data_IF_834614615932
#
_entry.id   IF_834614615932
#
_cell.length_a   1.000
_cell.length_b   1.000
_cell.length_c   1.000
_cell.angle_alpha   90.00
_cell.angle_beta   90.00
_cell.angle_gamma   90.00
#
_symmetry.space_group_name_H-M   'P 1'
#
loop_
_entity.id
_entity.type
_entity.pdbx_description
1 polymer ?
#
# COMPACT_ATOMS: atom_id res chain seq x y z
N UNK A 1 -46.28 -4.93 -8.68
CA UNK A 1 -45.38 -4.01 -7.91
C UNK A 1 -44.32 -4.52 -8.19
N UNK A 2 -43.53 -4.55 -8.69
CA UNK A 2 -42.04 -5.68 -8.63
C UNK A 2 -40.84 -4.95 -8.49
N UNK A 3 -40.54 -5.14 -7.50
CA UNK A 3 -39.21 -4.49 -6.79
C UNK A 3 -38.29 -4.70 -7.35
N UNK A 4 -37.26 -3.90 -8.44
CA UNK A 4 -36.59 -4.58 -8.92
C UNK A 4 -35.13 -4.26 -7.37
N UNK A 5 -34.51 -5.22 -7.24
CA UNK A 5 -33.34 -5.30 -6.41
C UNK A 5 -32.09 -5.02 -7.12
N UNK A 6 -31.77 -3.89 -7.52
CA UNK A 6 -30.06 -3.76 -8.01
C UNK A 6 -29.11 -4.16 -7.44
N UNK A 7 -28.80 -5.39 -7.79
CA UNK A 7 -27.61 -6.63 -6.98
C UNK A 7 -27.06 -5.42 -7.71
N UNK A 8 -25.32 -4.43 -7.44
CA UNK A 8 -24.74 -4.05 -7.88
C UNK A 8 -23.50 -5.03 -7.55
N UNK A 9 -23.04 -5.75 -8.17
CA UNK A 9 -21.86 -6.50 -8.35
C UNK A 9 -20.72 -5.82 -7.88
N UNK A 10 -20.23 -6.00 -6.77
CA UNK A 10 -18.95 -5.99 -6.47
C UNK A 10 -17.75 -6.34 -7.85
N UNK A 11 -17.28 -5.12 -8.18
CA UNK A 11 -16.67 -5.24 -9.16
C UNK A 11 -15.41 -6.01 -8.57
N UNK A 12 -15.29 -7.48 -9.22
CA UNK A 12 -14.31 -8.57 -8.67
C UNK A 12 -12.82 -7.75 -9.45
N UNK A 13 -11.85 -7.31 -8.38
CA UNK A 13 -10.75 -6.47 -9.26
C UNK A 13 -10.04 -7.30 -9.98
N UNK A 14 -10.42 -7.59 -10.68
CA UNK A 14 -9.65 -8.59 -12.03
C UNK A 14 -7.68 -7.96 -11.55
N UNK A 15 -7.06 -9.14 -11.41
CA UNK A 15 -5.86 -8.82 -11.41
C UNK A 15 -5.11 -7.84 -12.43
N UNK A 16 -4.29 -7.11 -12.14
CA UNK A 16 -3.77 -6.06 -13.78
C UNK A 16 -3.22 -6.42 -14.07
N UNK A 17 -3.43 -6.58 -16.25
CA UNK A 17 -2.92 -7.45 -16.98
C UNK A 17 -1.31 -7.07 -17.15
N UNK A 18 -0.75 -7.67 -16.90
CA UNK A 18 0.71 -6.82 -16.68
C UNK A 18 1.18 -8.13 -17.67
N UNK A 19 2.12 -7.83 -18.36
CA UNK A 19 3.07 -8.69 -19.86
C UNK A 19 4.66 -8.04 -19.87
N UNK A 20 5.27 -8.64 -21.03
CA UNK A 20 6.47 -8.45 -20.77
C UNK A 20 7.02 -6.89 -21.49
N UNK A 21 5.82 -6.32 -22.05
CA UNK A 21 5.95 -5.15 -22.61
C UNK A 21 5.40 -4.05 -21.84
N UNK A 22 5.01 -4.72 -21.01
CA UNK A 22 4.76 -3.31 -19.58
C UNK A 22 6.23 -2.86 -18.84
N UNK A 23 5.51 -1.10 -19.00
CA UNK A 23 6.76 -0.87 -18.75
C UNK A 23 7.29 -0.55 -17.47
N UNK A 24 7.99 -0.05 -16.37
CA UNK A 24 8.69 -0.33 -14.90
C UNK A 24 7.31 1.14 -14.01
N UNK A 25 7.07 2.09 -14.74
CA UNK A 25 6.34 3.43 -14.65
C UNK A 25 5.00 2.27 -14.51
N UNK A 26 4.55 1.82 -15.57
CA UNK A 26 3.06 1.05 -15.68
C UNK A 26 3.08 -0.02 -14.19
N UNK A 27 4.09 -0.50 -14.75
CA UNK A 27 3.81 -1.37 -13.55
C UNK A 27 3.99 -0.89 -12.14
N UNK A 28 4.68 -0.24 -11.66
CA UNK A 28 4.27 0.45 -10.36
C UNK A 28 2.88 1.23 -10.40
N UNK A 29 2.12 1.79 -11.52
CA UNK A 29 0.90 2.28 -11.01
C UNK A 29 -0.03 1.72 -10.89
N UNK A 30 0.48 0.06 -11.79
CA UNK A 30 -0.93 -1.03 -11.15
C UNK A 30 -0.53 -1.94 -10.51
N UNK A 31 0.97 -1.97 -9.61
CA UNK A 31 1.14 -2.71 -8.52
C UNK A 31 2.11 -1.40 -7.37
N UNK A 32 1.72 -1.15 -6.66
CA UNK A 32 2.63 0.04 -6.02
C UNK A 32 3.59 -0.92 -5.24
N UNK A 33 3.54 -2.29 -4.82
CA UNK A 33 4.10 -3.23 -4.29
C UNK A 33 5.29 -3.66 -5.07
N UNK A 34 4.74 -3.78 -6.49
CA UNK A 34 6.04 -4.40 -7.60
C UNK A 34 7.54 -4.24 -7.41
N UNK A 35 7.88 -3.43 -7.09
CA UNK A 35 9.25 -2.77 -6.64
C UNK A 35 10.04 -3.94 -5.39
N UNK A 36 9.10 -3.96 -3.96
CA UNK A 36 9.31 -4.65 -2.64
C UNK A 36 9.20 -6.45 -3.53
N UNK A 37 8.24 -6.55 -4.45
CA UNK A 37 8.44 -7.76 -5.08
C UNK A 37 9.22 -8.10 -5.98
N UNK A 38 9.68 -7.73 -6.17
CA UNK A 38 11.39 -7.75 -7.38
C UNK A 38 12.56 -7.69 -6.38
N UNK A 39 12.70 -6.69 -5.37
CA UNK A 39 13.43 -6.98 -4.56
C UNK A 39 13.00 -7.88 -3.70
N UNK A 40 12.31 -8.36 -3.33
CA UNK A 40 12.32 -9.49 -2.72
C UNK A 40 12.96 -10.70 -2.97
N UNK A 41 12.80 -10.71 -4.40
CA UNK A 41 12.80 -12.37 -4.46
C UNK A 41 14.14 -12.24 -5.66
N UNK A 42 14.19 -11.72 -6.25
CA UNK A 42 15.55 -10.83 -7.95
C UNK A 42 16.76 -10.06 -7.62
N UNK A 43 16.66 -9.78 -5.88
CA UNK A 43 17.08 -8.63 -5.59
C UNK A 43 17.13 -7.03 -6.44
N UNK A 44 16.22 -7.02 -7.46
CA UNK A 44 15.78 -5.99 -8.51
C UNK A 44 15.48 -4.86 -7.79
N UNK A 45 15.90 -3.88 -8.41
CA UNK A 45 15.40 -2.22 -7.65
C UNK A 45 16.27 -1.46 -6.22
N UNK A 46 16.62 -2.63 -5.54
CA UNK A 46 16.97 -2.12 -4.27
C UNK A 46 18.42 -1.17 -4.14
N UNK A 47 18.75 -0.80 -5.39
CA UNK A 47 20.26 -0.03 -5.38
C UNK A 47 20.21 0.75 -7.02
N UNK A 48 21.22 1.57 -7.04
CA UNK A 48 21.08 2.52 -8.36
C UNK A 48 21.97 1.52 -9.67
N UNK A 49 22.49 0.50 -9.03
CA UNK A 49 23.06 0.02 -10.26
C UNK A 49 21.89 -1.24 -10.54
N UNK A 50 21.09 -1.96 -9.56
CA UNK A 50 19.80 -3.12 -9.52
C UNK A 50 18.97 -2.43 -10.13
N UNK A 51 18.98 -0.77 -10.36
CA UNK A 51 18.11 0.00 -10.37
C UNK A 51 16.84 -0.68 -11.82
N UNK A 52 15.90 -0.36 -12.23
CA UNK A 52 15.19 0.18 -13.94
C UNK A 52 15.16 1.86 -13.65
N UNK A 53 14.83 1.66 -15.18
CA UNK A 53 14.74 3.11 -15.63
C UNK A 53 13.09 2.90 -16.23
N UNK A 54 12.05 3.76 -15.98
CA UNK A 54 10.88 4.24 -15.88
C UNK A 54 10.28 3.59 -16.73
N UNK A 55 10.99 3.97 -18.05
CA UNK A 55 10.58 3.28 -19.33
C UNK A 55 11.10 2.13 -19.97
N UNK A 56 11.95 1.33 -19.33
CA UNK A 56 12.22 0.03 -19.48
C UNK A 56 10.89 -0.96 -19.29
N UNK A 57 11.10 -1.93 -19.95
CA UNK A 57 9.62 -2.97 -19.87
C UNK A 57 10.00 -4.14 -19.07
N UNK A 58 9.36 -5.23 -18.15
CA UNK A 58 9.91 -5.56 -17.47
C UNK A 58 10.45 -6.98 -18.38
N UNK A 59 10.00 -7.36 -19.96
CA UNK A 59 11.01 -8.15 -20.33
C UNK A 59 12.52 -7.59 -20.77
N UNK A 60 12.51 -6.31 -21.20
CA UNK A 60 14.37 -5.80 -21.29
C UNK A 60 14.86 -5.78 -19.54
N UNK A 61 14.23 -5.87 -18.74
CA UNK A 61 14.61 -6.08 -17.00
C UNK A 61 14.83 -6.78 -17.08
N UNK A 62 14.26 -8.12 -17.13
CA UNK A 62 14.09 -9.44 -17.00
C UNK A 62 15.56 -10.02 -17.79
N UNK A 63 15.80 -9.33 -18.91
CA UNK A 63 17.28 -9.90 -19.96
C UNK A 63 18.12 -9.15 -19.39
N UNK A 64 17.96 -8.16 -18.62
CA UNK A 64 19.72 -7.37 -18.48
C UNK A 64 19.72 -8.25 -16.56
N UNK A 65 18.86 -8.70 -16.19
CA UNK A 65 18.86 -9.73 -15.26
C UNK A 65 19.32 -11.04 -15.22
N UNK A 66 20.79 -11.52 -15.88
CA UNK A 66 20.61 -12.60 -16.16
C UNK A 66 19.31 -13.74 -16.84
N UNK A 67 19.04 -13.18 -17.82
CA UNK A 67 17.83 -13.88 -18.63
C UNK A 67 16.66 -14.31 -17.69
N UNK A 68 16.48 -13.63 -16.96
CA UNK A 68 15.36 -13.86 -15.83
C UNK A 68 14.34 -14.70 -16.77
N UNK A 69 13.20 -15.67 -16.46
CA UNK A 69 12.53 -16.19 -17.21
C UNK A 69 11.09 -15.10 -16.95
N UNK A 70 10.76 -14.45 -18.04
CA UNK A 70 9.77 -13.70 -17.76
C UNK A 70 8.36 -13.80 -17.29
N UNK A 71 7.68 -14.98 -17.65
CA UNK A 71 6.66 -15.68 -17.00
C UNK A 71 6.68 -16.34 -15.99
N UNK A 72 8.58 -16.14 -15.28
CA UNK A 72 8.37 -16.10 -13.63
C UNK A 72 8.17 -15.38 -13.08
N UNK A 73 8.54 -14.37 -13.65
CA UNK A 73 8.61 -13.03 -12.70
C UNK A 73 7.12 -12.20 -12.86
N UNK A 74 7.06 -11.97 -13.93
CA UNK A 74 5.04 -11.70 -14.33
C UNK A 74 3.83 -12.80 -12.85
N UNK A 75 4.15 -14.26 -13.01
CA UNK A 75 3.57 -15.06 -11.96
C UNK A 75 4.00 -14.66 -11.14
N UNK A 76 4.70 -14.11 -9.90
CA UNK A 76 5.58 -13.89 -8.89
C UNK A 76 4.95 -12.32 -8.42
N UNK A 77 4.93 -11.19 -9.47
CA UNK A 77 4.22 -10.46 -9.14
C UNK A 77 2.88 -10.42 -9.03
N UNK A 78 1.95 -11.17 -9.65
CA UNK A 78 0.73 -10.76 -9.95
C UNK A 78 0.03 -11.74 -8.44
N UNK A 79 1.16 -12.87 -7.96
CA UNK A 79 0.94 -13.52 -6.37
C UNK A 79 1.29 -12.88 -5.04
N UNK A 80 1.91 -11.64 -5.74
CA UNK A 80 2.75 -10.73 -4.79
C UNK A 80 1.54 -9.44 -4.40
N UNK A 81 0.95 -9.42 -5.63
CA UNK A 81 -0.24 -8.11 -6.07
C UNK A 81 -1.55 -8.70 -4.96
N UNK A 82 -1.73 -10.31 -5.34
CA UNK A 82 -2.71 -11.38 -4.23
C UNK A 82 -2.59 -10.76 -3.28
N UNK A 83 -1.40 -10.82 -2.40
CA UNK A 83 -0.91 -10.86 -1.17
C UNK A 83 -1.11 -9.75 -0.41
N UNK A 84 -0.92 -8.43 -1.27
CA UNK A 84 -1.01 -6.84 -1.26
C UNK A 84 -2.32 -6.45 -0.96
N UNK A 85 -3.56 -7.27 -1.93
CA UNK A 85 -4.73 -6.78 -1.83
C UNK A 85 -5.17 -7.14 0.31
N UNK A 86 -4.45 -8.51 0.27
CA UNK A 86 -5.11 -8.99 1.40
C UNK A 86 -4.79 -8.37 2.73
N UNK A 87 -3.82 -7.09 2.64
CA UNK A 87 -3.16 -6.82 4.09
C UNK A 87 -3.41 -5.07 3.34
N UNK A 88 -4.61 -4.53 2.57
CA UNK A 88 -5.29 -3.42 2.44
C UNK A 88 -6.24 -3.44 3.11
N UNK A 89 -6.88 -2.57 3.67
CA UNK A 89 -8.12 -1.97 3.88
C UNK A 89 -8.52 -0.97 3.44
N UNK A 90 -9.96 -0.66 2.48
CA UNK A 90 -10.12 0.37 2.15
C UNK A 90 -10.89 1.52 3.04
N UNK A 91 -11.59 2.82 2.56
CA UNK A 91 -11.43 4.10 3.45
C UNK A 91 -12.81 3.60 3.95
N UNK A 92 -13.76 2.85 3.57
CA UNK A 92 -15.29 3.06 4.16
C UNK A 92 -14.83 1.39 5.07
N UNK A 93 -14.53 0.49 4.62
CA UNK A 93 -14.54 -0.26 6.06
C UNK A 93 -13.80 -0.30 6.94
N UNK A 94 -12.46 0.82 7.02
CA UNK A 94 -11.71 1.46 8.26
C UNK A 94 -12.71 2.41 9.10
N UNK A 95 -13.90 3.07 8.46
CA UNK A 95 -14.46 3.63 8.54
C UNK A 95 -15.17 2.70 9.64
N UNK A 96 -15.73 1.64 9.09
CA UNK A 96 -16.92 0.86 10.03
C UNK A 96 -15.81 -0.04 11.04
N UNK A 97 -14.93 -0.21 10.68
CA UNK A 97 -14.25 -0.28 12.24
C UNK A 97 -14.16 0.50 12.99
N UNK A 98 -13.54 1.81 13.00
CA UNK A 98 -13.86 2.65 13.58
C UNK A 98 -14.87 3.24 14.51
N UNK A 99 -15.92 3.40 13.67
CA UNK A 99 -17.45 3.32 14.63
C UNK A 99 -17.66 2.30 15.44
N UNK A 100 -17.12 1.21 15.52
CA UNK A 100 -17.77 0.06 16.73
C UNK A 100 -16.65 0.63 17.66
N UNK A 101 -17.85 0.56 18.94
CA UNK A 101 -17.82 0.35 20.02
C UNK A 101 -15.93 -0.68 20.56
N UNK A 102 -15.01 0.01 21.34
CA UNK A 102 -14.57 -1.09 21.61
C UNK A 102 -13.34 -1.47 20.95
N UNK A 103 -12.91 -1.09 19.83
CA UNK A 103 -12.22 -1.36 19.09
C UNK A 103 -10.62 -0.60 19.18
N UNK A 104 -9.39 -1.50 20.06
CA UNK A 104 -8.45 -1.23 20.21
C UNK A 104 -7.52 -1.21 18.78
N UNK A 105 -8.06 -0.15 18.45
CA UNK A 105 -7.16 0.00 16.37
C UNK A 105 -6.10 1.13 16.53
N UNK A 106 -4.84 1.15 16.63
CA UNK A 106 -3.82 1.52 16.02
C UNK A 106 -3.59 2.34 14.66
N UNK A 107 -3.95 3.61 14.55
CA UNK A 107 -3.72 4.31 13.66
C UNK A 107 -2.28 5.18 13.46
N UNK A 108 -1.61 4.50 12.65
CA UNK A 108 0.17 4.71 12.53
C UNK A 108 0.07 6.26 11.23
N UNK A 109 0.59 6.88 11.15
CA UNK A 109 0.44 8.15 9.99
C UNK A 109 2.17 7.88 9.72
N UNK A 110 2.26 7.56 8.90
CA UNK A 110 4.24 7.42 8.31
C UNK A 110 4.24 8.55 7.18
N UNK A 111 3.24 9.78 7.23
CA UNK A 111 3.65 10.92 6.53
C UNK A 111 4.47 11.88 7.05
N UNK A 112 5.20 13.07 6.73
CA UNK A 112 5.95 13.88 7.32
C UNK A 112 5.24 14.56 8.86
N UNK A 113 5.78 15.50 9.25
CA UNK A 113 4.62 15.94 10.82
C UNK A 113 4.47 16.98 9.92
N UNK A 114 4.69 17.72 9.42
CA UNK A 114 4.14 18.79 8.66
C UNK A 114 2.82 18.43 8.17
N UNK A 115 2.70 17.26 7.36
CA UNK A 115 1.67 17.04 6.56
C UNK A 115 1.17 16.54 7.47
N UNK A 116 1.12 15.43 8.68
CA UNK A 116 0.58 15.09 9.71
C UNK A 116 -0.20 16.45 10.62
N UNK A 117 0.52 17.74 11.02
CA UNK A 117 0.07 18.73 11.52
C UNK A 117 -0.82 19.37 10.74
N UNK A 118 -1.02 19.95 9.67
CA UNK A 118 -1.98 20.22 8.80
C UNK A 118 -3.04 19.24 8.57
N UNK A 119 -3.30 18.32 8.35
CA UNK A 119 -3.89 17.27 8.20
C UNK A 119 -4.25 15.69 8.59
N UNK A 120 -5.07 15.43 9.07
CA UNK A 120 -4.68 14.37 10.17
C UNK A 120 -6.20 13.21 9.89
N UNK A 121 -6.50 11.91 9.87
CA UNK A 121 -7.08 11.16 10.42
C UNK A 121 -7.51 11.42 11.88
N UNK A 122 -8.95 11.53 12.62
CA UNK A 122 -9.01 11.40 14.08
C UNK A 122 -8.26 10.45 14.90
N UNK A 123 -7.99 10.43 15.83
CA UNK A 123 -7.40 8.97 16.51
C UNK A 123 -5.68 8.43 15.87
N UNK A 124 -5.38 8.97 14.76
CA UNK A 124 -4.31 8.97 14.29
C UNK A 124 -2.89 9.19 15.21
N UNK A 125 -1.79 8.71 15.08
CA UNK A 125 -0.44 8.72 15.32
C UNK A 125 0.67 8.67 14.51
N UNK A 126 1.43 9.76 14.84
CA UNK A 126 2.41 10.02 13.77
C UNK A 126 3.66 8.96 13.78
N UNK A 127 4.19 8.22 13.36
CA UNK A 127 5.08 7.13 13.43
C UNK A 127 6.38 7.61 13.34
N UNK A 128 6.57 7.42 14.66
CA UNK A 128 8.47 7.54 15.18
C UNK A 128 9.14 6.65 14.98
N UNK A 129 10.49 6.78 15.55
CA UNK A 129 11.22 5.82 15.74
C UNK A 129 10.98 4.90 16.48
N UNK A 130 10.92 5.66 17.86
CA UNK A 130 10.70 5.27 19.31
C UNK A 130 8.99 4.80 19.19
N UNK A 131 8.07 4.58 18.70
CA UNK A 131 6.74 4.58 18.04
C UNK A 131 6.78 2.95 17.70
N UNK A 132 7.88 3.16 16.57
CA UNK A 132 8.25 1.99 15.82
C UNK A 132 8.77 0.99 16.75
N UNK A 133 9.83 1.07 17.00
CA UNK A 133 10.52 0.43 18.34
C UNK A 133 9.36 -0.67 19.12
N UNK A 134 8.55 0.75 20.14
CA UNK A 134 7.96 0.04 20.52
C UNK A 134 6.89 -1.00 20.33
N UNK A 135 5.86 -0.52 18.68
CA UNK A 135 5.15 -1.55 18.41
C UNK A 135 5.77 -2.84 17.82
N UNK A 136 7.25 -2.64 17.51
CA UNK A 136 7.88 -3.40 17.32
C UNK A 136 8.09 -4.81 18.28
N UNK A 137 8.69 -3.84 19.89
CA UNK A 137 9.19 -5.16 20.71
C UNK A 137 7.70 -5.01 21.48
N UNK A 138 6.68 -4.50 22.34
CA UNK A 138 5.83 -4.64 23.33
C UNK A 138 4.79 -4.51 22.76
N UNK A 139 3.96 -4.10 21.38
CA UNK A 139 2.83 -4.43 21.27
C UNK A 139 2.16 -5.77 21.46
N UNK A 140 1.00 -6.35 21.74
CA UNK A 140 0.78 -7.52 21.19
C UNK A 140 0.39 -7.75 20.00
N UNK A 141 0.63 -8.80 19.16
CA UNK A 141 0.93 -9.05 18.11
C UNK A 141 -0.47 -9.94 17.27
N UNK A 142 -1.29 -9.73 18.39
CA UNK A 142 -2.71 -9.20 17.78
C UNK A 142 -3.53 -8.14 17.67
N UNK A 143 -2.72 -6.98 18.02
CA UNK A 143 -2.42 -5.75 17.65
C UNK A 143 -3.60 -5.11 16.50
N UNK A 144 -4.63 -4.60 16.31
CA UNK A 144 -5.25 -4.20 14.98
C UNK A 144 -4.38 -2.66 14.79
N UNK A 145 -3.63 -2.70 13.48
CA UNK A 145 -2.82 -1.98 13.22
C UNK A 145 -3.00 -1.17 11.90
N UNK A 146 -3.27 -0.04 11.45
CA UNK A 146 -3.85 0.46 9.87
C UNK A 146 -2.25 1.56 9.98
N UNK A 147 -1.52 1.39 8.98
CA UNK A 147 -0.50 2.67 8.30
C UNK A 147 -1.49 3.15 7.10
N UNK A 148 -1.02 4.62 7.54
CA UNK A 148 -1.44 5.34 6.62
C UNK A 148 -0.14 6.49 6.23
N UNK A 149 -0.56 6.71 5.21
CA UNK A 149 0.14 7.59 3.87
C UNK A 149 -0.88 8.59 3.29
N UNK A 150 0.05 9.34 2.22
CA UNK A 150 -1.11 10.01 1.39
C UNK A 150 -1.64 9.26 0.57
N UNK A 151 -1.01 8.42 -0.50
CA UNK A 151 -1.81 7.64 -1.18
C UNK A 151 -2.04 6.28 -0.93
N UNK A 152 -1.06 5.75 -0.30
CA UNK A 152 -1.50 4.29 -0.03
C UNK A 152 -0.48 3.36 -0.42
N UNK A 153 0.71 4.34 -1.10
CA UNK A 153 1.89 3.56 -1.49
C UNK A 153 2.56 2.42 -0.47
N UNK A 154 3.23 4.08 0.45
CA UNK A 154 4.57 3.79 1.34
C UNK A 154 3.48 2.62 2.43
N UNK A 155 2.60 3.31 2.81
CA UNK A 155 1.42 2.26 3.74
C UNK A 155 1.97 0.78 3.75
N UNK A 156 1.82 0.51 2.34
CA UNK A 156 1.82 -1.21 2.10
C UNK A 156 2.88 -1.55 1.98
N UNK A 157 4.07 -1.17 2.30
CA UNK A 157 5.19 -1.33 2.39
C UNK A 157 5.87 -1.41 3.82
N UNK A 158 5.31 -0.41 4.85
CA UNK A 158 5.28 -0.63 6.33
C UNK A 158 4.27 -1.80 6.85
N UNK A 159 3.27 -1.75 6.21
CA UNK A 159 2.43 -2.81 6.61
C UNK A 159 3.08 -4.62 6.05
N UNK A 160 3.93 -4.65 5.55
CA UNK A 160 4.21 -5.89 5.26
C UNK A 160 5.38 -5.90 6.17
N UNK A 161 6.63 -4.67 6.39
CA UNK A 161 7.23 -4.83 7.50
C UNK A 161 6.74 -5.50 8.20
N UNK A 162 5.55 -4.92 9.10
CA UNK A 162 5.29 -5.02 10.27
C UNK A 162 4.94 -6.45 10.51
N UNK A 163 4.13 -6.92 9.48
CA UNK A 163 3.39 -8.43 9.22
C UNK A 163 4.90 -9.26 9.53
N UNK A 164 5.67 -9.47 8.78
CA UNK A 164 6.98 -9.75 8.92
C UNK A 164 7.87 -10.18 9.94
N UNK A 165 7.47 -8.84 10.91
CA UNK A 165 7.85 -9.09 12.84
C UNK A 165 6.80 -9.62 13.34
N UNK A 166 6.01 -9.79 12.97
CA UNK A 166 5.16 -10.40 13.73
C UNK A 166 3.42 -9.90 13.77
N UNK A 167 3.09 -8.65 13.73
CA UNK A 167 2.44 -7.60 13.59
C UNK A 167 1.04 -8.45 12.96
N UNK A 168 0.34 -9.53 12.96
CA UNK A 168 -0.30 -10.20 12.10
C UNK A 168 -1.57 -9.22 11.81
N UNK A 169 -2.01 -8.32 12.43
CA UNK A 169 -2.99 -7.68 12.05
C UNK A 169 -2.82 -6.58 11.55
N UNK A 170 -1.92 -5.91 10.89
CA UNK A 170 -1.80 -4.67 10.35
C UNK A 170 -2.16 -4.54 9.20
N UNK A 171 -2.88 -3.53 8.60
CA UNK A 171 -2.88 -3.12 7.23
C UNK A 171 -2.69 -2.11 6.64
N UNK A 172 -2.53 -1.76 5.35
CA UNK A 172 -2.34 -0.57 4.87
C UNK A 172 -3.48 0.13 4.67
N UNK A 173 -3.98 1.43 4.51
CA UNK A 173 -5.19 1.93 4.38
C UNK A 173 -4.95 2.08 2.87
N UNK A 174 -5.58 1.53 1.55
CA UNK A 174 -5.45 1.76 0.35
C UNK A 174 -5.95 3.10 -0.23
N UNK A 175 -5.34 3.57 -1.09
CA UNK A 175 -5.23 5.26 -1.74
C UNK A 175 -4.97 6.54 -0.19
N UNK A 176 -4.51 5.36 0.82
CA UNK A 176 -4.30 6.66 1.53
C UNK A 176 -4.69 7.64 2.40
N UNK A 177 -4.64 8.75 3.09
CA UNK A 177 -5.64 9.77 3.66
C UNK A 177 -6.54 10.66 2.32
N UNK A 178 -5.83 10.69 1.07
CA UNK A 178 -6.49 10.89 0.12
C UNK A 178 -8.26 10.55 -0.40
N UNK A 179 -7.75 9.13 -0.48
CA UNK A 179 -8.89 8.18 -0.33
C UNK A 179 -9.49 8.14 0.80
N UNK A 180 -9.47 8.39 2.05
CA UNK A 180 -10.56 8.56 3.65
C UNK A 180 -10.73 10.01 2.98
N UNK A 181 -10.53 11.06 2.98
CA UNK A 181 -11.36 12.20 2.56
C UNK A 181 -11.62 12.40 1.51
N UNK A 182 -11.49 11.91 0.58
CA UNK A 182 -12.94 11.74 -0.93
C UNK A 182 -13.88 10.73 -0.32
N UNK A 183 -13.90 9.69 -0.01
CA UNK A 183 -14.89 8.68 0.60
C UNK A 183 -15.59 8.78 1.59
N UNK A 184 -15.10 8.85 3.00
CA UNK A 184 -15.21 9.18 4.08
C UNK A 184 -15.65 10.17 4.87
N UNK A 185 -14.91 11.21 4.78
CA UNK A 185 -14.42 12.41 5.36
C UNK A 185 -14.11 13.72 5.30
N UNK A 186 -15.27 14.24 4.09
CA UNK A 186 -15.01 15.29 3.19
C UNK A 186 -14.26 16.63 3.88
N UNK A 187 -14.43 16.95 5.16
CA UNK A 187 -14.28 17.92 6.27
C UNK A 187 -12.31 17.51 5.75
N UNK A 188 -11.64 16.88 6.29
CA UNK A 188 -10.39 16.15 5.94
C UNK A 188 -10.05 17.21 4.37
N UNK A 189 -9.05 18.10 4.45
CA UNK A 189 -8.78 18.48 3.66
C UNK A 189 -7.88 17.73 2.54
N UNK A 190 -7.68 18.34 1.49
CA UNK A 190 -7.11 16.94 -0.08
C UNK A 190 -6.21 18.43 -0.12
N UNK A 191 -4.89 17.45 -0.10
CA UNK A 191 -2.92 18.96 -0.37
C UNK A 191 -2.92 18.16 -1.52
N UNK A 192 -2.06 18.24 -2.27
CA UNK A 192 -1.04 17.82 -3.36
C UNK A 192 0.43 18.06 -2.37
N UNK A 193 1.63 16.99 -2.72
CA UNK A 193 3.10 17.35 -2.52
C UNK A 193 3.37 18.07 -4.01
N UNK A 194 3.96 19.35 -3.60
CA UNK A 194 4.25 20.26 -4.47
C UNK A 194 6.38 19.74 -4.39
N UNK A 195 6.71 19.50 -5.32
CA UNK A 195 8.06 19.05 -5.10
C UNK A 195 8.85 20.03 -5.96
N UNK A 196 9.15 20.63 -5.53
CA UNK A 196 10.45 22.21 -6.21
C UNK A 196 11.11 21.27 -7.11
N UNK A 197 11.39 21.48 -8.18
CA UNK A 197 12.83 20.91 -9.26
C UNK A 197 14.19 21.27 -8.75
N UNK A 198 15.04 20.42 -7.88
CA UNK A 198 16.31 21.40 -8.09
C UNK A 198 16.66 21.24 -9.01
#
# INVERSE_FOLDING_TARGET
MRVFINAQLNSMQSNPKISAETTMKQLQELMPGARRALFAKYHIGGCQSCGFDDSETIGEVCKRNEDLPVDDVLKHLSSSAEHDQKIQINASDLKKELDQEDTDIKLLDIRSREEFEAVKIPGSEIMTADLQQEALGKWDKKTRTIIIDHTGDRSLDVAAFFIGHGLNRTVALAGGIDAYSKEVDPNIPRYRIEIEPD
#
